data_IF_578392513332
#
_entry.id   IF_578392513332
#
_cell.length_a   1.000
_cell.length_b   1.000
_cell.length_c   1.000
_cell.angle_alpha   90.00
_cell.angle_beta   90.00
_cell.angle_gamma   90.00
#
_symmetry.space_group_name_H-M   'P 1'
#
loop_
_entity.id
_entity.type
_entity.pdbx_description
1 polymer ?
#
# COMPACT_ATOMS: atom_id res chain seq x y z
N UNK A 1 -16.68 17.01 59.72
CA UNK A 1 -16.38 17.48 58.42
C UNK A 1 -16.09 16.52 57.75
N UNK A 2 -15.11 15.43 57.91
CA UNK A 2 -14.71 13.95 57.36
C UNK A 2 -15.88 13.04 56.80
N UNK A 3 -17.34 13.40 57.68
CA UNK A 3 -18.68 12.21 57.14
C UNK A 3 -19.43 13.12 56.03
N UNK A 4 -19.24 13.92 55.98
CA UNK A 4 -19.82 15.16 55.21
C UNK A 4 -19.05 14.76 54.09
N UNK A 5 -17.79 15.14 53.67
CA UNK A 5 -17.13 14.71 52.16
C UNK A 5 -17.05 13.72 52.03
N UNK A 6 -17.42 12.23 52.94
CA UNK A 6 -17.61 10.90 51.79
C UNK A 6 -18.90 10.58 51.76
N UNK A 7 -19.44 11.28 51.90
CA UNK A 7 -21.21 11.29 51.60
C UNK A 7 -21.56 12.18 49.74
N UNK A 8 -20.66 13.02 49.74
CA UNK A 8 -20.62 14.18 48.39
C UNK A 8 -19.70 13.05 47.95
N UNK A 9 -18.39 12.27 47.82
CA UNK A 9 -17.45 11.22 47.22
C UNK A 9 -18.48 10.42 47.19
N UNK A 10 -19.32 9.45 47.47
CA UNK A 10 -20.78 8.59 47.21
C UNK A 10 -21.84 9.10 45.95
N UNK A 11 -22.23 10.42 46.13
CA UNK A 11 -22.99 10.75 45.77
C UNK A 11 -22.58 11.57 44.20
N UNK A 12 -20.74 11.36 43.83
CA UNK A 12 -20.31 12.12 42.99
C UNK A 12 -20.09 10.56 41.97
N UNK A 13 -19.63 9.52 42.63
CA UNK A 13 -18.96 8.48 41.81
C UNK A 13 -20.80 7.71 41.25
N UNK A 14 -21.78 8.14 42.24
CA UNK A 14 -23.11 7.56 41.36
C UNK A 14 -23.73 8.43 40.66
N UNK A 15 -22.73 9.82 40.30
CA UNK A 15 -23.49 10.67 39.16
C UNK A 15 -22.34 10.73 37.97
N UNK A 16 -21.43 9.87 38.22
CA UNK A 16 -19.91 10.05 37.10
C UNK A 16 -20.29 8.16 36.96
N UNK A 17 -20.78 7.79 37.07
CA UNK A 17 -21.19 6.33 36.94
C UNK A 17 -22.50 6.44 36.00
N UNK A 18 -22.98 7.44 35.70
CA UNK A 18 -24.20 7.44 35.01
C UNK A 18 -23.77 8.72 33.56
N UNK A 19 -22.61 8.09 33.06
CA UNK A 19 -22.27 8.24 31.73
C UNK A 19 -22.11 6.87 30.94
N UNK A 20 -22.50 6.56 30.11
CA UNK A 20 -22.75 4.91 29.25
C UNK A 20 -22.86 3.81 30.17
N UNK A 21 -24.31 3.50 30.09
CA UNK A 21 -24.79 2.65 29.94
C UNK A 21 -24.27 2.43 28.80
N UNK A 22 -23.43 2.24 28.02
CA UNK A 22 -23.56 1.80 26.76
C UNK A 22 -24.90 0.95 26.30
N UNK A 23 -26.09 1.85 25.77
CA UNK A 23 -26.50 1.54 25.41
C UNK A 23 -26.29 0.82 23.71
N UNK A 24 -25.42 -0.73 23.81
CA UNK A 24 -24.55 -0.85 22.93
C UNK A 24 -26.05 -1.16 21.91
N UNK A 25 -26.55 0.07 21.15
CA UNK A 25 -27.55 0.19 19.99
C UNK A 25 -27.62 -1.10 19.01
N UNK A 26 -28.40 -2.11 19.46
CA UNK A 26 -28.38 -3.29 19.10
C UNK A 26 -28.48 -2.93 17.86
N UNK A 27 -27.24 -3.60 16.88
CA UNK A 27 -27.63 -3.29 15.54
C UNK A 27 -28.52 -4.07 15.18
N UNK A 28 -29.18 -2.99 14.02
CA UNK A 28 -30.66 -4.04 12.91
C UNK A 28 -29.76 -5.71 11.92
N UNK A 29 -30.25 -6.23 12.28
CA UNK A 29 -30.14 -7.52 11.57
C UNK A 29 -29.62 -7.43 10.04
N UNK A 30 -29.04 -7.96 9.42
CA UNK A 30 -28.59 -8.16 8.06
C UNK A 30 -29.74 -8.21 7.21
N UNK A 31 -30.80 -8.69 7.64
CA UNK A 31 -32.07 -8.79 7.12
C UNK A 31 -33.00 -7.67 6.42
N UNK A 32 -32.83 -6.53 7.48
CA UNK A 32 -33.05 -5.62 7.28
C UNK A 32 -32.60 -4.53 6.27
N UNK A 33 -31.47 -4.67 6.15
CA UNK A 33 -30.49 -3.83 4.89
C UNK A 33 -31.10 -4.84 3.71
N UNK A 34 -31.18 -5.93 3.78
CA UNK A 34 -31.36 -6.87 2.30
C UNK A 34 -33.07 -6.45 1.92
N UNK A 35 -33.65 -6.21 2.71
CA UNK A 35 -35.01 -5.62 2.42
C UNK A 35 -35.52 -4.99 2.05
N UNK A 36 -34.57 -3.70 2.51
CA UNK A 36 -34.03 -1.91 2.18
C UNK A 36 -33.45 -1.94 0.45
N UNK A 37 -33.05 -3.01 -0.01
CA UNK A 37 -32.30 -3.32 -1.12
C UNK A 37 -33.02 -4.03 -2.09
N UNK A 38 -33.81 -4.87 -1.65
CA UNK A 38 -34.70 -5.57 -2.35
C UNK A 38 -36.34 -4.22 -2.82
N UNK A 39 -35.98 -3.78 -2.23
CA UNK A 39 -37.70 -2.44 -2.18
C UNK A 39 -37.05 -1.53 -3.09
N UNK A 40 -35.60 -0.99 -2.98
CA UNK A 40 -35.07 -0.28 -4.02
C UNK A 40 -34.49 -0.33 -5.17
N UNK A 41 -33.90 -1.56 -5.09
CA UNK A 41 -33.34 -2.21 -6.50
C UNK A 41 -33.63 -3.68 -6.56
N UNK A 42 -35.28 -3.69 -7.18
CA UNK A 42 -36.25 -4.94 -7.47
C UNK A 42 -35.53 -5.25 -8.31
N UNK A 43 -35.00 -4.91 -9.46
CA UNK A 43 -34.51 -5.50 -10.50
C UNK A 43 -33.14 -6.41 -10.71
N UNK A 44 -32.39 -6.06 -9.19
CA UNK A 44 -31.33 -6.67 -9.07
C UNK A 44 -31.00 -7.13 -7.61
N UNK A 45 -29.90 -8.59 -8.14
CA UNK A 45 -29.78 -9.58 -7.25
C UNK A 45 -28.70 -9.53 -6.31
N UNK A 46 -28.79 -10.13 -5.04
CA UNK A 46 -27.29 -10.03 -4.07
C UNK A 46 -26.19 -10.88 -4.75
N UNK A 47 -25.32 -10.27 -4.42
CA UNK A 47 -24.16 -11.51 -4.72
C UNK A 47 -23.48 -11.73 -3.47
N UNK A 48 -23.05 -10.84 -2.96
CA UNK A 48 -22.37 -10.66 -1.40
C UNK A 48 -22.88 -9.85 -0.39
N UNK A 49 -22.91 -10.15 0.49
CA UNK A 49 -23.26 -8.93 1.82
C UNK A 49 -22.51 -9.33 3.18
N UNK A 50 -21.59 -8.15 3.34
CA UNK A 50 -21.08 -8.59 4.76
C UNK A 50 -20.81 -7.31 5.28
N UNK A 51 -20.83 -7.46 6.58
CA UNK A 51 -20.18 -6.36 7.85
C UNK A 51 -19.14 -6.28 8.08
N UNK A 52 -18.63 -5.51 8.57
CA UNK A 52 -16.99 -4.91 9.06
C UNK A 52 -16.90 -3.67 10.27
N UNK A 53 -16.08 -3.50 11.03
CA UNK A 53 -15.66 -2.62 11.66
C UNK A 53 -14.73 -1.89 11.16
N UNK A 54 -14.73 -0.68 10.90
CA UNK A 54 -13.56 0.33 10.58
C UNK A 54 -14.06 2.12 10.78
N UNK A 55 -12.73 2.21 11.75
CA UNK A 55 -12.20 3.27 11.99
C UNK A 55 -13.88 3.89 13.98
N UNK A 56 -14.21 4.67 13.79
CA UNK A 56 -14.72 5.35 14.99
C UNK A 56 -16.30 6.48 14.25
N UNK A 57 -17.06 6.03 15.05
CA UNK A 57 -18.26 6.98 15.12
C UNK A 57 -18.41 7.08 16.65
N UNK A 58 -19.02 8.38 17.04
CA UNK A 58 -19.58 9.19 18.08
C UNK A 58 -18.73 8.61 19.47
N UNK A 59 -17.60 8.04 18.93
CA UNK A 59 -16.53 7.02 20.31
C UNK A 59 -16.60 5.80 20.24
N UNK A 60 -17.45 5.22 19.43
CA UNK A 60 -17.66 3.72 18.93
C UNK A 60 -16.91 3.55 17.71
N UNK A 61 -16.58 1.78 17.85
CA UNK A 61 -16.38 1.38 16.20
C UNK A 61 -17.37 1.70 15.23
N UNK A 62 -17.33 2.21 14.49
CA UNK A 62 -18.16 2.72 13.03
C UNK A 62 -18.15 1.03 12.59
N UNK A 63 -19.39 0.61 12.56
CA UNK A 63 -19.86 -1.05 11.56
C UNK A 63 -20.86 -0.38 10.36
N UNK A 64 -19.72 -0.95 9.19
CA UNK A 64 -20.63 -1.02 7.80
C UNK A 64 -21.11 -1.78 7.57
N UNK A 65 -22.25 -1.88 6.47
CA UNK A 65 -22.67 -2.96 5.61
C UNK A 65 -22.49 -2.82 4.36
N UNK A 66 -21.80 -3.68 3.52
CA UNK A 66 -21.51 -3.70 2.55
C UNK A 66 -22.50 -4.82 1.33
N UNK A 67 -22.80 -4.21 0.77
CA UNK A 67 -23.81 -5.54 -0.24
C UNK A 67 -23.22 -4.75 -1.97
N UNK A 68 -23.07 -6.38 -2.74
CA UNK A 68 -22.64 -6.31 -3.87
C UNK A 68 -24.28 -6.69 -4.68
N UNK A 69 -24.18 -5.93 -5.55
CA UNK A 69 -25.49 -6.44 -6.23
C UNK A 69 -25.15 -6.72 -7.84
N UNK A 70 -25.97 -7.52 -8.22
CA UNK A 70 -26.21 -7.74 -10.08
C UNK A 70 -27.01 -7.68 -10.71
N UNK A 71 -26.93 -7.36 -12.06
CA UNK A 71 -28.30 -7.96 -13.25
C UNK A 71 -27.81 -8.17 -14.04
N UNK A 72 -28.49 -8.93 -15.06
CA UNK A 72 -28.51 -9.41 -16.46
C UNK A 72 -29.00 -9.36 -17.28
N UNK A 73 -28.45 -8.38 -17.96
CA UNK A 73 -28.94 -7.63 -19.13
C UNK A 73 -28.82 -8.60 -20.53
N UNK A 74 -29.59 -8.47 -22.00
CA UNK A 74 -29.32 -9.12 -22.78
C UNK A 74 -27.83 -8.57 -23.34
N UNK A 75 -27.15 -7.53 -22.81
CA UNK A 75 -25.62 -7.69 -23.90
C UNK A 75 -24.90 -7.38 -22.46
N UNK A 76 -25.10 -7.18 -21.08
CA UNK A 76 -23.62 -7.22 -20.43
C UNK A 76 -24.54 -7.39 -18.66
N UNK A 77 -23.71 -8.05 -17.91
CA UNK A 77 -23.33 -8.35 -16.80
C UNK A 77 -23.55 -6.83 -16.05
N UNK A 78 -24.28 -6.34 -15.28
CA UNK A 78 -24.02 -4.77 -14.58
C UNK A 78 -24.09 -4.68 -13.04
N UNK A 79 -23.43 -4.22 -12.36
CA UNK A 79 -22.64 -4.57 -10.95
C UNK A 79 -22.61 -4.06 -9.83
N UNK A 80 -23.08 -3.21 -9.06
CA UNK A 80 -23.30 -2.27 -7.92
C UNK A 80 -22.52 -3.06 -6.60
N UNK A 81 -21.94 -1.92 -6.12
CA UNK A 81 -21.06 -2.10 -4.57
C UNK A 81 -21.71 -0.84 -3.81
N UNK A 82 -22.68 -1.61 -3.05
CA UNK A 82 -23.88 -0.58 -2.06
C UNK A 82 -22.61 -0.71 -0.24
N UNK A 83 -22.13 0.73 -0.03
CA UNK A 83 -22.03 0.71 1.34
C UNK A 83 -22.81 1.53 2.43
N UNK A 84 -22.98 1.34 3.73
CA UNK A 84 -23.57 2.15 4.56
C UNK A 84 -23.66 2.05 6.24
N UNK A 85 -22.79 3.10 6.63
CA UNK A 85 -22.76 3.45 8.27
C UNK A 85 -24.06 3.04 8.76
N UNK A 86 -23.56 2.05 9.87
CA UNK A 86 -25.20 1.14 10.09
C UNK A 86 -25.34 1.52 11.69
N UNK A 87 -24.21 1.95 12.36
CA UNK A 87 -24.76 2.81 13.97
C UNK A 87 -25.79 3.26 13.77
N UNK A 88 -25.98 4.51 13.49
CA UNK A 88 -26.59 5.47 13.88
C UNK A 88 -28.74 4.84 13.18
N UNK A 89 -28.01 3.96 12.34
CA UNK A 89 -29.25 3.49 11.54
C UNK A 89 -30.49 2.96 12.57
N UNK A 90 -31.64 2.93 12.89
CA UNK A 90 -33.05 2.46 13.44
C UNK A 90 -34.08 2.07 12.79
N UNK A 91 -34.63 1.32 13.37
CA UNK A 91 -36.43 0.23 12.53
C UNK A 91 -37.14 1.74 11.85
N UNK A 92 -37.15 1.92 10.58
CA UNK A 92 -38.00 2.61 10.31
C UNK A 92 -37.21 3.68 9.55
N UNK A 93 -35.96 3.52 9.70
CA UNK A 93 -35.03 4.91 8.99
C UNK A 93 -34.68 4.46 7.64
N UNK A 94 -34.44 5.76 6.98
CA UNK A 94 -34.16 5.09 5.29
C UNK A 94 -32.98 4.83 5.29
N UNK A 95 -31.83 3.61 4.87
CA UNK A 95 -30.55 3.71 4.66
C UNK A 95 -29.84 4.34 3.41
N UNK A 96 -28.83 5.06 4.17
CA UNK A 96 -28.30 5.78 3.69
C UNK A 96 -27.26 5.23 2.57
N UNK A 97 -27.22 4.30 1.36
CA UNK A 97 -26.05 3.82 0.93
C UNK A 97 -25.79 4.87 -0.60
N UNK A 98 -24.01 4.93 0.43
CA UNK A 98 -23.38 4.78 -0.76
C UNK A 98 -23.07 4.13 -2.09
N UNK A 99 -23.32 4.42 -3.18
CA UNK A 99 -23.42 3.56 -4.50
C UNK A 99 -22.55 3.80 -5.04
N UNK A 100 -22.03 2.52 -5.43
CA UNK A 100 -20.40 2.59 -6.48
C UNK A 100 -21.18 1.45 -7.78
N UNK A 101 -20.69 1.89 -9.37
CA UNK A 101 -21.13 0.92 -10.20
C UNK A 101 -19.99 0.36 -10.44
N UNK A 102 -19.90 -0.64 -10.72
CA UNK A 102 -18.73 -1.79 -11.28
C UNK A 102 -18.94 -1.70 -12.85
N UNK A 103 -17.47 -1.51 -13.58
CA UNK A 103 -17.43 -1.80 -14.94
C UNK A 103 -18.65 -2.68 -15.54
N UNK A 104 -19.52 -2.75 -16.26
CA UNK A 104 -20.10 -3.80 -16.62
C UNK A 104 -19.41 -5.01 -17.52
N UNK A 105 -19.68 -6.29 -17.73
CA UNK A 105 -19.24 -6.81 -18.89
C UNK A 105 -19.59 -7.67 -19.43
N UNK A 106 -19.60 -7.67 -20.76
CA UNK A 106 -20.36 -7.79 -22.10
C UNK A 106 -20.37 -9.15 -22.09
N UNK A 107 -21.73 -9.85 -22.20
CA UNK A 107 -22.16 -11.00 -22.65
C UNK A 107 -22.02 -11.60 -23.70
N UNK A 108 -21.56 -12.81 -23.81
CA UNK A 108 -22.21 -13.77 -25.15
C UNK A 108 -23.23 -13.68 -25.94
N UNK A 109 -23.59 -12.87 -26.96
CA UNK A 109 -24.61 -13.21 -28.01
C UNK A 109 -25.83 -14.53 -27.20
N UNK A 110 -27.43 -14.00 -26.58
CA UNK A 110 -27.81 -15.14 -26.66
C UNK A 110 -27.99 -16.11 -25.35
N UNK A 111 -26.63 -15.81 -24.29
CA UNK A 111 -26.31 -16.48 -23.30
C UNK A 111 -26.91 -15.53 -21.78
N UNK A 112 -27.96 -14.49 -22.08
CA UNK A 112 -28.68 -14.25 -21.15
C UNK A 112 -29.53 -14.89 -20.24
N UNK A 113 -30.25 -15.59 -20.78
CA UNK A 113 -31.17 -16.34 -20.16
C UNK A 113 -30.39 -17.79 -19.18
N UNK A 114 -28.96 -18.35 -19.79
CA UNK A 114 -28.39 -19.26 -19.40
C UNK A 114 -27.29 -18.47 -17.82
N UNK A 115 -27.24 -17.71 -17.85
CA UNK A 115 -26.27 -17.01 -16.75
C UNK A 115 -27.55 -16.57 -15.64
N UNK A 116 -28.79 -16.22 -16.17
CA UNK A 116 -29.96 -15.50 -15.06
C UNK A 116 -30.50 -17.12 -14.26
N UNK A 117 -30.35 -18.30 -14.97
CA UNK A 117 -30.47 -19.26 -14.54
C UNK A 117 -29.83 -19.87 -13.40
N UNK A 118 -28.14 -19.35 -13.60
CA UNK A 118 -27.08 -19.64 -12.55
C UNK A 118 -26.87 -18.99 -11.39
N UNK A 119 -26.77 -19.63 -9.93
CA UNK A 119 -27.34 -18.47 -8.91
C UNK A 119 -25.62 -17.68 -8.66
N UNK A 120 -25.56 -16.88 -7.96
CA UNK A 120 -24.38 -15.99 -7.67
C UNK A 120 -23.02 -16.61 -7.67
N UNK A 121 -22.92 -18.12 -6.70
CA UNK A 121 -21.76 -18.50 -6.85
C UNK A 121 -21.12 -19.47 -7.91
N UNK A 122 -22.25 -19.60 -8.75
CA UNK A 122 -21.67 -20.00 -9.91
C UNK A 122 -21.67 -18.81 -11.11
N UNK A 123 -21.78 -17.89 -11.22
CA UNK A 123 -21.60 -16.48 -11.85
C UNK A 123 -20.21 -16.32 -11.12
N UNK A 124 -20.07 -15.93 -9.96
CA UNK A 124 -18.89 -15.07 -9.22
C UNK A 124 -17.93 -15.96 -8.46
N UNK A 125 -16.38 -15.44 -8.57
CA UNK A 125 -15.67 -15.95 -7.20
C UNK A 125 -15.51 -14.82 -6.19
N UNK A 126 -14.89 -15.60 -5.41
CA UNK A 126 -14.32 -15.03 -4.01
C UNK A 126 -13.73 -13.88 -4.24
N UNK A 127 -13.40 -12.23 -4.15
CA UNK A 127 -12.16 -11.42 -4.24
C UNK A 127 -12.81 -10.28 -4.16
N UNK A 128 -12.27 -8.79 -4.01
CA UNK A 128 -12.70 -7.12 -3.51
C UNK A 128 -13.88 -7.04 -4.42
N UNK A 129 -13.09 -7.19 -6.04
CA UNK A 129 -14.06 -7.02 -7.18
C UNK A 129 -15.09 -7.98 -7.22
N UNK A 130 -15.55 -7.78 -8.24
CA UNK A 130 -16.41 -9.14 -9.51
C UNK A 130 -15.77 -9.67 -10.05
N UNK A 131 -15.15 -10.68 -9.00
CA UNK A 131 -14.42 -11.76 -9.87
C UNK A 131 -15.43 -12.88 -10.91
N UNK A 132 -15.13 -13.55 -11.57
CA UNK A 132 -16.33 -14.62 -12.42
C UNK A 132 -15.62 -15.90 -12.09
N UNK A 133 -16.03 -16.87 -12.29
CA UNK A 133 -15.97 -18.39 -12.18
C UNK A 133 -15.68 -18.77 -13.68
N UNK A 134 -14.97 -20.06 -14.09
CA UNK A 134 -14.67 -20.65 -14.98
C UNK A 134 -15.67 -20.83 -15.83
N UNK A 135 -17.25 -21.10 -15.28
CA UNK A 135 -18.67 -21.16 -15.97
C UNK A 135 -19.25 -19.94 -16.57
N UNK A 136 -19.22 -19.61 -15.92
CA UNK A 136 -19.68 -18.03 -16.23
C UNK A 136 -18.52 -17.11 -17.51
N UNK A 137 -17.17 -17.08 -16.85
CA UNK A 137 -16.60 -16.62 -17.80
C UNK A 137 -16.87 -17.36 -19.23
N UNK A 138 -17.32 -18.35 -19.59
CA UNK A 138 -17.39 -18.74 -20.83
C UNK A 138 -18.34 -18.32 -21.82
N UNK A 139 -19.59 -17.59 -20.77
CA UNK A 139 -20.53 -16.81 -21.45
C UNK A 139 -20.58 -14.97 -21.32
N UNK A 140 -19.13 -14.92 -21.15
CA UNK A 140 -18.43 -13.66 -21.04
C UNK A 140 -17.43 -12.98 -22.40
N UNK A 141 -17.97 -12.33 -23.07
CA UNK A 141 -16.81 -11.84 -24.36
C UNK A 141 -16.74 -10.40 -24.10
N UNK A 142 -15.71 -10.15 -23.27
CA UNK A 142 -15.27 -8.65 -22.93
C UNK A 142 -14.62 -8.24 -24.40
N UNK A 143 -15.10 -7.43 -25.56
CA UNK A 143 -14.72 -7.12 -26.11
C UNK A 143 -13.04 -6.92 -26.29
N UNK A 144 -12.88 -6.47 -25.18
CA UNK A 144 -10.95 -6.74 -24.85
C UNK A 144 -10.12 -7.94 -25.59
N UNK A 145 -10.88 -9.50 -25.71
CA UNK A 145 -10.00 -10.42 -26.35
C UNK A 145 -9.80 -10.46 -28.14
N UNK A 146 -8.78 -10.86 -28.22
CA UNK A 146 -8.82 -11.19 -30.13
C UNK A 146 -9.69 -12.68 -29.74
N UNK A 147 -9.86 -12.77 -30.83
CA UNK A 147 -10.88 -13.39 -31.76
C UNK A 147 -10.18 -15.14 -31.61
N UNK A 148 -8.93 -15.40 -31.51
CA UNK A 148 -8.55 -16.31 -30.99
C UNK A 148 -7.62 -16.68 -29.87
N UNK A 149 -8.38 -16.05 -28.73
CA UNK A 149 -8.04 -16.20 -27.33
C UNK A 149 -8.81 -16.19 -26.49
N UNK A 150 -8.40 -17.05 -25.68
CA UNK A 150 -10.18 -17.49 -24.06
C UNK A 150 -8.98 -16.37 -23.11
N UNK A 151 -10.90 -16.35 -22.58
CA UNK A 151 -10.23 -15.50 -21.21
C UNK A 151 -10.25 -16.55 -19.82
N UNK A 152 -9.18 -16.08 -19.20
CA UNK A 152 -8.68 -16.92 -18.19
C UNK A 152 -9.22 -16.72 -16.82
N UNK A 153 -8.93 -15.52 -16.71
CA UNK A 153 -9.42 -14.73 -15.44
C UNK A 153 -10.13 -13.28 -16.23
N UNK A 154 -10.78 -13.14 -15.18
CA UNK A 154 -12.12 -11.68 -15.55
C UNK A 154 -12.74 -11.12 -14.14
N UNK A 155 -12.14 -9.80 -13.96
CA UNK A 155 -12.63 -9.28 -12.58
C UNK A 155 -13.05 -7.80 -13.11
N UNK A 156 -13.73 -7.16 -12.90
CA UNK A 156 -14.55 -5.80 -12.59
C UNK A 156 -14.27 -5.55 -11.46
N UNK A 157 -13.97 -4.21 -11.38
CA UNK A 157 -13.62 -2.85 -10.31
C UNK A 157 -14.41 -1.62 -11.01
N UNK A 158 -14.90 -0.60 -9.96
CA UNK A 158 -15.60 0.43 -10.10
C UNK A 158 -14.43 1.62 -11.30
N UNK A 159 -13.21 1.41 -11.88
CA UNK A 159 -12.54 2.01 -11.79
C UNK A 159 -11.84 1.21 -13.38
N UNK A 160 -11.53 -0.25 -13.10
CA UNK A 160 -10.56 -0.87 -14.33
C UNK A 160 -11.86 -2.38 -14.49
N UNK A 161 -11.55 -2.92 -15.57
CA UNK A 161 -12.20 -4.32 -15.86
C UNK A 161 -10.41 -4.84 -16.26
N UNK A 162 -10.43 -6.16 -14.99
CA UNK A 162 -8.85 -6.73 -15.21
C UNK A 162 -9.36 -8.09 -16.37
N UNK A 163 -8.87 -8.61 -17.32
CA UNK A 163 -8.80 -9.12 -17.83
C UNK A 163 -7.96 -10.60 -18.46
N UNK A 164 -7.21 -11.26 -17.91
CA UNK A 164 -6.12 -12.34 -18.38
C UNK A 164 -6.66 -13.48 -19.83
N UNK A 165 -6.28 -13.05 -21.07
CA UNK A 165 -6.68 -14.07 -21.66
C UNK A 165 -5.40 -14.95 -22.64
N UNK A 166 -5.61 -16.24 -22.85
CA UNK A 166 -4.71 -17.27 -23.20
C UNK A 166 -5.02 -17.19 -24.84
N UNK A 167 -3.76 -16.99 -25.82
CA UNK A 167 -3.74 -17.15 -26.97
C UNK A 167 -3.66 -18.34 -27.57
N UNK A 168 -3.44 -18.90 -28.82
CA UNK A 168 -3.64 -19.86 -29.47
C UNK A 168 -1.96 -20.38 -29.39
N UNK A 169 -1.36 -19.53 -28.96
CA UNK A 169 0.36 -19.93 -28.54
C UNK A 169 0.24 -20.70 -27.45
N UNK A 170 -0.32 -20.42 -26.48
CA UNK A 170 -0.41 -20.87 -25.21
C UNK A 170 0.06 -19.51 -24.44
N UNK A 171 0.16 -18.67 -24.53
CA UNK A 171 0.75 -17.51 -24.26
C UNK A 171 -0.32 -16.69 -23.42
N UNK A 172 -0.29 -16.12 -22.34
CA UNK A 172 -1.55 -15.31 -21.37
C UNK A 172 -0.85 -13.65 -21.63
N UNK A 173 -2.05 -12.95 -21.66
CA UNK A 173 -1.83 -11.63 -22.01
C UNK A 173 -2.86 -10.79 -20.84
N UNK A 174 -2.33 -9.80 -19.93
CA UNK A 174 -2.93 -9.21 -19.18
C UNK A 174 -3.69 -8.02 -20.28
N UNK A 175 -4.98 -7.83 -20.07
CA UNK A 175 -5.51 -6.49 -20.41
C UNK A 175 -6.84 -5.60 -19.36
N UNK A 176 -6.07 -3.95 -19.42
CA UNK A 176 -7.15 -3.29 -18.32
C UNK A 176 -7.56 -2.38 -19.26
N UNK A 177 -8.70 -2.52 -18.84
CA UNK A 177 -9.61 -1.01 -19.54
C UNK A 177 -10.59 -0.53 -18.43
N UNK A 178 -10.57 1.20 -19.04
CA UNK A 178 -11.81 1.51 -18.25
C UNK A 178 -13.31 2.05 -19.03
N UNK A 179 -14.24 2.08 -18.32
CA UNK A 179 -15.72 2.40 -19.12
C UNK A 179 -15.99 4.01 -19.10
N UNK A 180 -16.07 4.06 -20.10
CA UNK A 180 -16.59 5.80 -20.32
C UNK A 180 -17.72 6.12 -20.51
N UNK A 181 -18.63 4.64 -20.21
CA UNK A 181 -20.24 5.09 -20.14
C UNK A 181 -20.70 4.33 -21.85
N UNK A 182 -19.86 3.91 -22.61
CA UNK A 182 -20.22 3.64 -23.73
C UNK A 182 -19.41 2.24 -24.40
N UNK A 183 -18.82 2.20 -23.58
CA UNK A 183 -17.18 1.16 -24.13
C UNK A 183 -16.31 1.24 -23.52
N UNK A 184 -15.46 0.15 -23.60
CA UNK A 184 -14.39 -0.02 -22.76
C UNK A 184 -12.77 1.19 -23.89
N UNK A 185 -12.12 1.73 -23.10
CA UNK A 185 -11.11 2.85 -23.08
C UNK A 185 -10.17 3.16 -22.22
N UNK A 186 -8.98 2.92 -22.96
CA UNK A 186 -7.59 3.28 -22.06
C UNK A 186 -7.45 1.99 -21.68
N UNK A 187 -7.35 0.98 -22.73
CA UNK A 187 -6.86 -0.21 -22.73
C UNK A 187 -5.49 -0.64 -23.24
N UNK A 188 -5.13 -0.75 -21.80
CA UNK A 188 -3.66 -1.65 -21.23
C UNK A 188 -3.23 -2.91 -21.94
N UNK A 189 -2.82 -3.22 -22.48
CA UNK A 189 -2.52 -4.22 -22.66
C UNK A 189 -1.08 -5.10 -22.10
N UNK A 190 -0.45 -6.42 -22.04
CA UNK A 190 1.19 -6.88 -21.82
C UNK A 190 1.85 -7.45 -23.00
N UNK A 191 2.91 -7.49 -22.99
CA UNK A 191 3.01 -8.64 -24.34
C UNK A 191 2.69 -9.88 -23.88
N UNK A 192 2.80 -10.96 -24.43
CA UNK A 192 2.42 -12.01 -24.64
C UNK A 192 3.48 -12.99 -23.73
N UNK A 193 3.02 -13.38 -22.12
CA UNK A 193 3.88 -14.33 -21.17
C UNK A 193 3.74 -15.62 -21.43
N UNK A 194 4.84 -16.31 -20.86
CA UNK A 194 4.57 -17.65 -20.59
C UNK A 194 3.29 -18.56 -19.57
N UNK A 195 3.30 -17.45 -18.49
CA UNK A 195 2.42 -17.21 -17.53
C UNK A 195 2.11 -15.96 -17.11
N UNK A 196 0.79 -15.85 -16.41
CA UNK A 196 -0.02 -14.66 -16.11
C UNK A 196 -1.05 -15.10 -15.38
N UNK A 197 -1.08 -14.85 -14.14
CA UNK A 197 -2.14 -14.84 -12.74
C UNK A 197 -2.83 -13.65 -11.96
N UNK A 198 -4.01 -13.10 -11.75
CA UNK A 198 -3.88 -12.18 -10.61
C UNK A 198 -4.78 -12.75 -9.33
N UNK A 199 -4.20 -12.05 -8.60
CA UNK A 199 -5.32 -12.67 -6.66
C UNK A 199 -6.17 -11.78 -6.66
N UNK A 200 -7.26 -12.55 -6.96
CA UNK A 200 -8.57 -11.06 -6.83
C UNK A 200 -8.79 -10.73 -5.61
N UNK A 201 -7.90 -11.01 -4.58
CA UNK A 201 -7.66 -10.49 -2.89
C UNK A 201 -7.50 -9.27 -2.90
N UNK A 202 -6.03 -9.72 -3.90
CA UNK A 202 -5.12 -8.50 -3.65
C UNK A 202 -5.22 -7.92 -5.02
N UNK A 203 -5.78 -7.45 -5.73
CA UNK A 203 -6.38 -6.90 -7.05
C UNK A 203 -7.80 -5.90 -6.63
N UNK A 204 -7.71 -4.63 -7.16
CA UNK A 204 -8.59 -3.55 -7.33
C UNK A 204 -8.28 -2.31 -7.21
N UNK A 205 -9.14 -2.00 -8.06
CA UNK A 205 -9.12 -0.63 -9.14
C UNK A 205 -7.88 -0.03 -9.34
N UNK A 206 -6.66 1.02 -8.75
CA UNK A 206 -5.42 1.21 -9.27
C UNK A 206 -4.38 0.53 -8.86
N UNK A 207 -4.79 -0.93 -8.48
CA UNK A 207 -3.64 -1.69 -7.83
C UNK A 207 -3.90 -3.31 -8.14
N UNK A 208 -2.89 -4.20 -8.35
CA UNK A 208 -3.22 -5.65 -8.50
C UNK A 208 -1.77 -6.53 -8.33
N UNK A 209 -2.19 -7.45 -7.23
CA UNK A 209 -1.08 -8.14 -7.38
C UNK A 209 -1.31 -9.62 -8.75
N UNK A 210 -0.30 -9.51 -9.35
CA UNK A 210 0.22 -9.88 -10.50
C UNK A 210 1.02 -11.46 -10.29
N UNK A 211 1.23 -12.75 -10.52
CA UNK A 211 1.07 -13.53 -10.64
C UNK A 211 1.92 -13.99 -11.93
N UNK A 212 3.54 -13.71 -11.77
CA UNK A 212 4.23 -13.89 -13.46
C UNK A 212 4.77 -15.42 -13.34
N UNK A 213 5.18 -15.98 -12.27
CA UNK A 213 5.90 -17.17 -12.81
C UNK A 213 4.44 -17.72 -11.25
N UNK A 214 5.08 -19.33 -10.55
CA UNK A 214 4.71 -20.01 -9.47
C UNK A 214 5.49 -19.59 -8.35
N UNK A 215 6.48 -18.42 -8.10
CA UNK A 215 7.44 -18.09 -7.61
C UNK A 215 7.65 -16.61 -7.17
N UNK A 216 7.18 -15.76 -8.37
CA UNK A 216 7.32 -14.56 -8.49
C UNK A 216 5.86 -13.88 -8.85
N UNK A 217 6.08 -12.97 -8.50
CA UNK A 217 4.78 -11.86 -8.55
C UNK A 217 4.92 -10.43 -7.97
N UNK A 218 4.69 -9.49 -8.99
CA UNK A 218 4.65 -7.92 -9.20
C UNK A 218 3.12 -7.41 -8.76
N UNK A 219 3.30 -5.78 -8.10
CA UNK A 219 2.32 -5.36 -7.73
C UNK A 219 2.43 -4.36 -8.84
N UNK A 220 1.43 -4.09 -9.74
CA UNK A 220 1.33 -2.94 -10.87
C UNK A 220 0.53 -2.07 -10.11
N UNK A 221 0.77 -1.28 -10.45
CA UNK A 221 -0.08 0.02 -10.00
C UNK A 221 -0.22 1.32 -10.81
N UNK A 222 -1.37 1.61 -10.98
CA UNK A 222 -2.18 2.60 -11.80
C UNK A 222 -1.50 4.25 -11.57
N UNK A 223 -0.85 4.88 -12.04
CA UNK A 223 -0.98 6.45 -11.87
C UNK A 223 -1.48 7.48 -12.83
N UNK A 224 -2.14 8.35 -12.93
CA UNK A 224 -2.59 8.96 -13.78
C UNK A 224 -1.67 9.65 -14.81
N UNK A 225 -0.80 9.96 -14.71
CA UNK A 225 0.27 10.75 -15.54
C UNK A 225 1.10 9.72 -15.74
N UNK A 226 1.94 8.50 -15.40
CA UNK A 226 2.30 7.53 -15.78
C UNK A 226 1.22 6.50 -16.33
N UNK A 227 0.45 5.90 -16.33
CA UNK A 227 0.04 4.67 -16.49
C UNK A 227 0.58 3.57 -15.48
N UNK A 228 -0.34 2.33 -15.87
CA UNK A 228 0.16 1.25 -15.42
C UNK A 228 1.49 0.56 -15.32
N UNK A 229 2.34 0.55 -14.34
CA UNK A 229 3.35 0.40 -14.09
C UNK A 229 3.66 -0.28 -13.03
N UNK A 230 5.36 -1.12 -13.05
CA UNK A 230 5.14 -2.02 -11.17
C UNK A 230 5.68 -1.01 -10.47
N UNK A 231 5.15 -1.57 -9.47
CA UNK A 231 5.57 -0.32 -8.29
C UNK A 231 6.47 -1.31 -7.05
N UNK A 232 6.24 -2.46 -6.97
CA UNK A 232 6.56 -3.31 -6.40
C UNK A 232 6.53 -4.64 -6.82
N UNK A 233 8.22 -5.75 -6.34
CA UNK A 233 7.82 -7.14 -6.75
C UNK A 233 8.73 -8.20 -5.89
N UNK A 234 8.22 -9.16 -5.65
CA UNK A 234 9.54 -10.23 -5.24
C UNK A 234 9.82 -11.15 -6.45
N UNK A 235 11.06 -11.29 -6.07
CA UNK A 235 12.34 -12.38 -7.03
C UNK A 235 12.59 -13.34 -5.79
N UNK A 236 12.44 -14.65 -5.69
CA UNK A 236 13.61 -15.00 -5.16
C UNK A 236 13.66 -14.87 -3.81
N UNK A 237 12.44 -14.43 -2.91
CA UNK A 237 12.40 -14.83 -1.71
C UNK A 237 12.72 -12.79 -0.71
N UNK A 238 13.14 -11.81 -1.86
CA UNK A 238 13.56 -10.66 -1.76
C UNK A 238 12.43 -9.95 -2.37
N UNK A 239 11.90 -8.92 -1.04
CA UNK A 239 11.06 -7.79 -1.35
C UNK A 239 11.43 -6.95 -1.75
N UNK A 240 11.11 -6.18 -3.27
CA UNK A 240 11.72 -4.64 -4.22
C UNK A 240 10.65 -3.56 -4.40
N UNK A 241 10.35 -2.72 -3.38
CA UNK A 241 9.81 -1.33 -3.94
C UNK A 241 10.68 -0.57 -4.62
N UNK A 242 9.98 -0.01 -5.53
CA UNK A 242 10.45 0.68 -6.92
C UNK A 242 10.43 2.08 -6.77
N UNK A 243 11.23 3.14 -6.70
CA UNK A 243 10.82 4.24 -7.06
C UNK A 243 11.54 4.81 -7.85
N UNK A 244 11.48 5.96 -9.07
CA UNK A 244 11.82 6.12 -9.94
C UNK A 244 13.77 6.47 -9.76
N UNK A 245 13.92 7.11 -8.32
CA UNK A 245 15.22 7.02 -7.95
C UNK A 245 16.00 6.13 -7.07
N UNK A 246 15.12 5.45 -6.56
CA UNK A 246 16.03 4.44 -5.54
C UNK A 246 15.18 3.18 -5.33
N UNK A 247 15.42 2.34 -5.24
CA UNK A 247 14.78 0.89 -4.98
C UNK A 247 15.13 0.58 -3.01
N UNK A 248 14.24 0.20 -2.46
CA UNK A 248 13.76 -0.19 -0.96
C UNK A 248 14.20 -2.14 -1.18
N UNK A 249 14.88 -2.31 -0.74
CA UNK A 249 15.33 -4.11 -0.23
C UNK A 249 14.56 -4.26 1.30
N UNK A 250 13.13 -5.20 1.14
CA UNK A 250 12.31 -5.74 2.15
C UNK A 250 11.37 -5.05 2.37
N UNK A 251 10.60 -5.29 3.60
CA UNK A 251 9.21 -4.98 4.08
C UNK A 251 9.27 -3.28 4.41
N UNK A 252 7.98 -2.52 3.65
CA UNK A 252 8.03 -1.05 4.21
C UNK A 252 7.53 -1.06 5.42
N UNK A 253 6.94 -2.40 6.24
CA UNK A 253 6.31 -2.43 7.49
C UNK A 253 7.35 -2.61 8.65
N UNK A 254 8.79 -2.51 8.18
CA UNK A 254 10.11 -2.59 9.66
C UNK A 254 10.52 -1.04 8.85
N UNK A 255 10.48 -0.11 9.34
CA UNK A 255 11.01 1.45 9.25
C UNK A 255 12.30 1.01 10.29
N UNK A 256 13.38 0.43 9.16
CA UNK A 256 14.71 0.66 9.90
C UNK A 256 15.60 2.48 10.08
N UNK A 257 16.30 2.46 11.25
CA UNK A 257 16.77 3.94 11.23
C UNK A 257 17.97 3.73 10.65
N UNK A 258 18.45 3.36 9.77
CA UNK A 258 19.64 3.12 8.77
C UNK A 258 18.87 3.17 7.48
N UNK A 259 20.09 3.41 5.94
CA UNK A 259 19.30 3.07 4.53
C UNK A 259 20.50 1.93 4.11
N UNK A 260 20.63 0.64 4.54
CA UNK A 260 21.21 -0.44 4.49
C UNK A 260 20.84 -0.90 2.93
N UNK A 261 19.51 -1.25 3.12
CA UNK A 261 18.22 -1.89 2.01
C UNK A 261 18.15 -0.37 1.03
N UNK A 262 18.47 0.37 1.15
CA UNK A 262 18.14 1.62 0.24
C UNK A 262 19.49 1.81 -0.52
N UNK A 263 18.74 1.42 -1.87
CA UNK A 263 19.70 1.77 -3.16
C UNK A 263 19.71 2.71 -4.29
N UNK A 264 20.16 3.69 -4.20
CA UNK A 264 20.26 5.22 -4.82
C UNK A 264 20.88 5.41 -6.17
N UNK A 265 19.99 5.43 -7.09
CA UNK A 265 19.83 5.64 -8.71
C UNK A 265 18.78 5.95 -9.31
N UNK A 266 18.50 6.19 -10.67
CA UNK A 266 17.55 6.11 -11.37
C UNK A 266 17.56 4.84 -12.22
N UNK A 267 16.14 4.27 -11.30
CA UNK A 267 16.02 2.91 -12.06
C UNK A 267 15.82 3.10 -13.79
N UNK A 268 16.57 1.99 -14.05
CA UNK A 268 15.94 2.06 -16.10
C UNK A 268 15.43 0.59 -16.64
N UNK A 269 14.84 0.01 -15.77
CA UNK A 269 14.49 -1.60 -16.27
C UNK A 269 13.03 -1.14 -16.65
N UNK A 270 12.55 -1.02 -18.40
CA UNK A 270 11.24 -1.19 -18.39
C UNK A 270 10.28 -1.54 -17.52
N UNK A 271 9.61 -0.58 -16.70
CA UNK A 271 8.62 -1.23 -15.58
C UNK A 271 6.92 -1.31 -16.15
N UNK A 272 7.25 -0.08 -17.42
CA UNK A 272 5.30 -0.11 -17.64
C UNK A 272 4.83 -1.19 -18.12
N UNK A 273 3.49 -1.88 -17.83
CA UNK A 273 2.88 -2.71 -18.11
C UNK A 273 3.20 -3.16 -19.85
N UNK A 274 3.36 -2.11 -20.67
CA UNK A 274 2.92 -2.43 -22.27
C UNK A 274 4.51 -2.64 -22.69
N UNK A 275 5.03 -2.70 -22.19
CA UNK A 275 6.47 -2.41 -22.23
C UNK A 275 7.11 -3.81 -21.52
N UNK A 276 7.03 -4.00 -20.54
CA UNK A 276 7.67 -4.97 -19.39
C UNK A 276 7.47 -6.61 -20.58
N UNK A 277 9.26 -7.24 -20.22
CA UNK A 277 8.90 -8.68 -20.56
C UNK A 277 9.07 -9.42 -19.55
N UNK A 278 7.76 -9.92 -19.31
CA UNK A 278 8.53 -11.04 -17.85
C UNK A 278 9.16 -12.31 -17.83
N UNK A 279 9.17 -12.66 -18.97
CA UNK A 279 10.05 -13.63 -19.64
C UNK A 279 11.70 -13.44 -19.02
N UNK A 280 12.16 -11.96 -19.61
CA UNK A 280 13.01 -11.49 -19.68
C UNK A 280 13.55 -10.86 -18.17
N UNK A 281 12.66 -10.85 -17.04
CA UNK A 281 12.57 -9.40 -15.94
C UNK A 281 13.99 -10.07 -14.78
N UNK A 282 14.32 -9.22 -14.45
CA UNK A 282 15.55 -9.98 -13.43
C UNK A 282 15.25 -10.55 -12.28
N UNK A 283 15.86 -12.31 -12.26
CA UNK A 283 15.56 -12.94 -10.91
C UNK A 283 16.47 -12.44 -9.72
N UNK A 284 17.86 -11.30 -9.53
CA UNK A 284 18.71 -11.43 -8.66
C UNK A 284 18.47 -9.95 -8.21
N UNK A 285 18.67 -9.71 -6.61
CA UNK A 285 19.07 -8.14 -6.25
C UNK A 285 20.28 -7.43 -7.10
N UNK A 286 21.67 -8.82 -7.67
CA UNK A 286 22.44 -7.89 -8.27
C UNK A 286 21.78 -7.47 -10.05
N UNK A 287 20.88 -8.12 -10.87
CA UNK A 287 20.48 -8.32 -12.13
C UNK A 287 19.30 -7.00 -11.66
N UNK A 288 19.10 -6.99 -10.70
CA UNK A 288 18.04 -5.76 -11.12
C UNK A 288 19.20 -4.07 -10.51
N UNK A 289 19.57 -4.42 -9.70
CA UNK A 289 20.76 -3.20 -9.33
C UNK A 289 21.33 -3.09 -10.97
N UNK A 290 21.91 -3.77 -12.06
CA UNK A 290 22.50 -3.60 -13.21
C UNK A 290 21.74 -2.81 -13.63
N UNK A 291 20.37 -2.61 -13.79
CA UNK A 291 19.58 -1.26 -14.11
C UNK A 291 19.35 -0.18 -13.75
N UNK A 292 19.97 0.18 -12.56
CA UNK A 292 20.53 1.17 -11.64
C UNK A 292 21.33 2.10 -12.27
N UNK A 293 20.97 3.51 -12.59
CA UNK A 293 21.69 4.81 -13.54
C UNK A 293 22.29 5.12 -12.37
N UNK A 294 23.12 4.78 -11.64
CA UNK A 294 24.19 5.82 -10.89
C UNK A 294 24.79 6.86 -11.22
N UNK A 295 24.57 7.74 -11.81
CA UNK A 295 24.80 8.94 -12.84
C UNK A 295 24.87 10.25 -11.60
N UNK A 296 25.64 11.03 -11.39
CA UNK A 296 25.88 11.83 -9.88
C UNK A 296 25.49 11.25 -8.80
N UNK A 297 24.76 10.10 -8.49
CA UNK A 297 24.86 9.43 -7.34
C UNK A 297 26.18 9.62 -6.19
N UNK A 298 26.10 9.97 -5.07
CA UNK A 298 27.27 9.80 -4.15
C UNK A 298 26.60 9.75 -2.98
N UNK A 299 27.80 9.50 -1.75
CA UNK A 299 27.29 9.00 -0.64
C UNK A 299 28.76 9.34 0.17
N UNK A 300 28.50 9.99 1.89
CA UNK A 300 29.79 10.21 2.68
C UNK A 300 30.51 8.87 2.89
N UNK A 301 31.94 8.98 2.68
CA UNK A 301 32.04 7.86 3.04
C UNK A 301 33.08 7.26 4.10
N UNK A 302 32.54 8.40 5.28
CA UNK A 302 32.70 7.99 6.53
C UNK A 302 32.32 8.66 7.80
N UNK A 303 32.36 8.08 8.81
CA UNK A 303 32.22 8.75 9.88
C UNK A 303 32.71 10.14 10.15
N UNK A 304 31.98 11.88 10.24
CA UNK A 304 32.51 12.67 10.96
C UNK A 304 32.26 14.01 9.51
N UNK A 305 31.85 13.11 8.20
CA UNK A 305 32.22 13.77 6.69
C UNK A 305 31.35 15.37 7.36
N UNK A 306 32.87 16.33 6.92
CA UNK A 306 32.10 17.63 6.55
C UNK A 306 31.23 18.18 5.47
N UNK A 307 30.01 19.00 5.92
CA UNK A 307 29.41 20.12 4.59
C UNK A 307 29.52 21.34 5.22
N UNK A 308 30.41 21.88 3.91
CA UNK A 308 30.33 23.00 3.78
C UNK A 308 29.37 24.16 3.13
N UNK A 309 29.61 25.07 3.61
CA UNK A 309 28.64 26.34 2.93
C UNK A 309 29.14 26.74 1.37
N UNK A 310 30.43 26.71 1.31
CA UNK A 310 31.16 26.98 0.28
C UNK A 310 32.89 26.15 0.33
N UNK A 311 33.15 26.11 -0.77
CA UNK A 311 34.78 25.47 -1.36
C UNK A 311 35.57 26.50 0.22
N UNK A 312 36.19 25.25 0.91
CA UNK A 312 36.99 26.00 1.77
C UNK A 312 36.25 27.17 2.63
N UNK A 313 34.89 26.97 3.31
CA UNK A 313 33.79 28.34 3.59
C UNK A 313 33.62 27.18 5.31
N UNK A 314 32.81 28.09 5.59
CA UNK A 314 32.32 27.46 6.81
C UNK A 314 31.58 26.34 6.90
N UNK A 315 31.83 25.44 8.36
CA UNK A 315 31.01 24.00 7.75
C UNK A 315 29.77 24.05 8.27
N UNK A 316 28.77 23.38 7.82
CA UNK A 316 27.53 23.76 7.95
C UNK A 316 26.97 22.24 9.34
N UNK A 317 27.65 20.53 8.48
CA UNK A 317 27.33 19.94 9.60
C UNK A 317 28.40 18.79 9.07
N UNK A 318 28.24 17.75 10.07
CA UNK A 318 28.89 16.28 10.24
C UNK A 318 28.65 15.84 10.20
N UNK A 319 28.54 14.77 8.94
CA UNK A 319 27.59 13.63 8.91
C UNK A 319 28.04 12.24 9.33
N UNK A 320 27.39 11.12 9.47
CA UNK A 320 27.62 9.86 9.49
C UNK A 320 27.81 9.07 8.20
N UNK A 321 28.47 8.09 7.98
CA UNK A 321 28.81 7.51 6.86
C UNK A 321 27.41 6.84 6.23
N UNK A 322 27.47 6.55 4.62
CA UNK A 322 26.28 6.53 3.55
C UNK A 322 25.33 7.68 3.73
N UNK A 323 25.23 9.07 4.11
CA UNK A 323 24.50 9.83 3.74
C UNK A 323 24.10 10.02 1.87
N UNK A 324 23.05 9.87 1.68
CA UNK A 324 22.87 10.08 0.05
C UNK A 324 22.74 11.21 -0.59
N UNK A 325 23.08 11.79 -1.35
CA UNK A 325 23.45 12.82 -2.33
C UNK A 325 23.50 12.73 -3.61
N UNK A 326 23.02 13.99 -4.44
CA UNK A 326 23.37 13.66 -5.46
C UNK A 326 24.32 15.17 -6.36
N UNK A 327 25.21 14.89 -6.54
CA UNK A 327 26.37 15.72 -7.14
C UNK A 327 25.75 16.73 -8.31
N UNK A 328 25.71 18.05 -7.86
CA UNK A 328 25.45 18.70 -9.09
C UNK A 328 26.20 20.17 -10.01
N UNK A 329 27.07 19.77 -9.69
CA UNK A 329 28.59 20.51 -9.96
C UNK A 329 30.15 19.95 -9.17
N UNK A 330 30.66 20.32 -10.23
CA UNK A 330 32.21 20.15 -9.77
C UNK A 330 33.32 20.84 -9.76
N UNK A 331 34.26 21.33 -8.65
CA UNK A 331 34.96 22.75 -8.74
C UNK A 331 36.37 22.17 -7.98
N UNK A 332 37.23 21.17 -9.00
CA UNK A 332 38.76 20.79 -8.26
C UNK A 332 38.42 19.85 -7.21
N UNK A 333 38.93 19.99 -6.10
CA UNK A 333 38.59 18.84 -5.20
C UNK A 333 37.42 18.45 -4.58
N UNK A 334 36.08 19.62 -4.81
CA UNK A 334 34.86 19.70 -4.38
C UNK A 334 34.13 19.59 -5.38
N UNK A 335 32.97 19.25 -4.60
CA UNK A 335 31.41 18.61 -4.98
C UNK A 335 30.78 19.50 -4.57
N UNK A 336 29.73 19.96 -5.19
CA UNK A 336 28.40 20.81 -4.99
C UNK A 336 27.41 19.81 -5.08
N UNK A 337 26.77 19.29 -3.93
CA UNK A 337 25.69 18.37 -3.87
C UNK A 337 24.26 19.01 -3.24
N UNK A 338 23.27 17.88 -3.27
CA UNK A 338 21.87 17.97 -3.14
C UNK A 338 21.52 16.80 -2.56
N UNK A 339 21.48 17.13 -0.58
CA UNK A 339 20.94 16.41 0.06
C UNK A 339 19.67 15.93 -0.02
N UNK A 340 18.59 15.10 0.12
CA UNK A 340 17.01 15.37 -0.01
C UNK A 340 16.44 16.14 -1.66
N UNK A 341 15.12 16.82 -1.63
CA UNK A 341 14.85 16.95 -2.76
C UNK A 341 15.25 18.39 -3.18
N UNK A 342 15.27 19.43 -4.53
CA UNK A 342 15.43 20.57 -4.47
C UNK A 342 14.63 21.80 -3.70
N UNK A 343 13.39 21.18 -3.31
CA UNK A 343 12.40 22.22 -2.39
C UNK A 343 12.81 22.34 -1.02
N UNK A 344 12.97 21.26 -0.76
CA UNK A 344 13.31 21.18 1.06
C UNK A 344 14.76 20.38 1.29
N UNK A 345 15.27 20.22 0.85
CA UNK A 345 16.77 19.67 1.26
C UNK A 345 17.92 20.62 0.92
N UNK A 346 19.35 19.94 1.31
CA UNK A 346 20.04 20.83 1.71
C UNK A 346 21.04 20.57 0.25
N UNK A 347 21.80 22.02 -0.11
CA UNK A 347 22.54 22.48 -1.01
C UNK A 347 23.99 22.84 -0.33
N UNK A 348 24.92 21.81 -0.54
CA UNK A 348 25.96 22.13 0.28
C UNK A 348 27.60 21.74 -0.25
N UNK A 349 28.92 21.76 -0.48
CA UNK A 349 29.74 21.64 -0.38
C UNK A 349 30.41 20.58 0.36
N UNK A 350 31.11 19.23 -1.02
CA UNK A 350 31.76 18.46 0.28
C UNK A 350 32.97 17.76 -0.96
N UNK A 351 34.17 18.06 -0.01
CA UNK A 351 35.19 16.79 -0.62
C UNK A 351 34.72 16.14 -1.36
N UNK A 352 35.72 15.74 -2.63
CA UNK A 352 35.62 14.09 -3.31
C UNK A 352 35.79 13.24 -2.61
N UNK A 353 37.34 13.47 -1.85
CA UNK A 353 37.96 12.62 -1.07
C UNK A 353 37.17 11.77 -0.29
N UNK A 354 36.03 12.55 0.42
CA UNK A 354 34.90 12.43 1.80
C UNK A 354 34.17 11.88 1.02
N UNK A 355 33.68 11.13 -0.49
CA UNK A 355 32.42 10.50 -0.98
C UNK A 355 33.05 9.39 -1.58
N UNK A 356 32.05 8.77 -1.92
CA UNK A 356 31.99 7.41 -2.45
C UNK A 356 31.11 7.79 -3.15
N UNK A 357 31.26 6.98 -4.78
CA UNK A 357 30.58 7.74 -5.91
C UNK A 357 29.71 6.74 -6.57
N UNK A 358 28.61 7.04 -7.46
CA UNK A 358 28.30 6.04 -8.76
C UNK A 358 27.96 4.25 -7.91
N UNK A 359 27.92 3.83 -8.23
CA UNK A 359 27.55 1.85 -7.67
C UNK A 359 28.69 1.71 -6.52
N UNK A 360 29.69 2.45 -6.74
CA UNK A 360 30.84 2.57 -5.16
C UNK A 360 29.79 2.61 -3.90
N UNK A 361 28.67 3.33 -3.97
CA UNK A 361 27.94 3.59 -2.65
C UNK A 361 27.27 2.56 -2.13
N UNK A 362 27.04 1.17 -3.31
CA UNK A 362 26.63 -0.27 -2.78
C UNK A 362 27.40 -0.87 -1.74
N UNK A 363 28.97 -0.42 -1.67
CA UNK A 363 29.93 -0.96 -1.10
C UNK A 363 29.85 -0.27 0.32
N UNK A 364 29.11 0.84 0.77
CA UNK A 364 29.40 1.80 2.00
C UNK A 364 27.96 0.87 3.08
N UNK A 365 28.87 0.66 4.23
CA UNK A 365 28.07 0.35 5.31
C UNK A 365 27.32 1.72 5.99
N UNK A 366 26.15 1.98 6.17
CA UNK A 366 25.21 3.00 7.01
C UNK A 366 25.92 2.87 8.73
N UNK A 367 25.94 4.19 9.33
CA UNK A 367 26.15 4.13 10.49
C UNK A 367 25.38 5.35 11.17
N UNK A 368 24.09 5.53 11.08
CA UNK A 368 23.01 6.25 11.32
C UNK A 368 23.03 6.00 13.08
N UNK A 369 22.48 6.39 13.70
CA UNK A 369 22.43 5.80 15.33
C UNK A 369 21.09 5.82 14.96
N UNK A 370 20.42 5.09 16.17
CA UNK A 370 18.84 4.53 16.51
C UNK A 370 18.56 5.66 17.40
N UNK A 371 17.90 6.43 17.68
CA UNK A 371 17.01 7.53 18.57
C UNK A 371 15.70 6.93 18.87
N UNK A 372 15.18 7.15 19.93
CA UNK A 372 13.84 6.97 20.55
C UNK A 372 12.90 8.68 20.68
N UNK A 373 11.69 9.11 19.91
CA UNK A 373 11.48 10.35 20.16
C UNK A 373 10.64 10.59 20.89
N UNK A 374 10.68 11.47 21.79
CA UNK A 374 9.88 12.32 23.06
C UNK A 374 8.27 11.97 22.59
N UNK A 375 7.38 11.41 23.46
CA UNK A 375 6.35 11.84 23.33
C UNK A 375 5.85 13.66 23.51
N UNK A 376 6.23 14.51 22.89
CA UNK A 376 6.07 15.95 22.31
C UNK A 376 5.72 16.43 21.16
N UNK A 377 4.93 16.80 20.67
CA UNK A 377 4.67 17.41 19.40
C UNK A 377 5.93 18.43 18.74
N UNK A 378 6.75 17.31 18.25
CA UNK A 378 8.39 18.03 17.49
C UNK A 378 7.82 17.65 15.82
N UNK A 379 9.07 18.46 15.81
CA UNK A 379 9.14 18.66 13.97
C UNK A 379 10.63 19.20 13.74
N UNK A 380 10.57 18.34 12.73
CA UNK A 380 12.14 19.11 11.67
C UNK A 380 11.53 19.81 10.70
N UNK A 381 12.62 20.53 10.88
CA UNK A 381 12.32 21.78 9.97
C UNK A 381 13.24 22.09 8.92
N UNK A 382 12.93 21.77 7.41
CA UNK A 382 13.64 21.75 6.71
C UNK A 382 14.07 23.44 6.22
N UNK A 383 15.17 23.01 5.25
CA UNK A 383 16.02 24.90 5.04
C UNK A 383 15.25 25.73 4.43
N UNK A 384 14.04 25.74 3.61
CA UNK A 384 12.75 25.89 2.91
C UNK A 384 11.73 26.32 4.25
N UNK A 385 11.69 25.66 5.39
CA UNK A 385 10.99 26.06 6.68
C UNK A 385 9.84 25.34 6.83
N UNK A 386 9.74 24.39 5.65
CA UNK A 386 8.47 23.48 5.74
C UNK A 386 8.72 22.53 7.20
N UNK A 387 7.59 22.22 8.05
CA UNK A 387 7.69 21.23 8.87
C UNK A 387 7.09 20.13 8.86
N UNK A 388 8.08 19.11 8.90
CA UNK A 388 7.27 17.51 9.22
C UNK A 388 7.27 16.83 10.43
N UNK A 389 6.14 16.62 11.38
CA UNK A 389 5.80 16.16 12.60
C UNK A 389 7.42 14.55 12.96
N UNK A 390 7.83 14.44 13.43
CA UNK A 390 8.29 13.15 14.03
C UNK A 390 7.40 12.65 14.71
N UNK A 391 6.56 11.83 13.76
CA UNK A 391 6.00 10.88 13.93
C UNK A 391 6.22 9.41 14.10
N UNK A 392 5.75 8.40 14.93
CA UNK A 392 6.51 7.12 15.65
C UNK A 392 5.89 6.15 14.27
N UNK A 393 6.78 5.28 13.67
CA UNK A 393 6.39 4.49 12.22
C UNK A 393 6.77 5.31 11.37
N UNK A 394 7.66 6.03 11.18
CA UNK A 394 8.12 7.08 9.90
C UNK A 394 9.60 6.45 9.82
N UNK A 395 9.93 6.46 8.74
CA UNK A 395 11.93 6.28 8.18
C UNK A 395 12.52 8.06 8.35
N UNK A 396 12.94 8.25 9.73
CA UNK A 396 13.56 9.25 10.15
C UNK A 396 14.52 8.75 10.61
N UNK A 397 15.88 9.52 9.81
CA UNK A 397 17.28 8.82 10.02
C UNK A 397 17.90 10.13 10.71
N UNK A 398 18.75 9.86 11.69
CA UNK A 398 19.53 11.18 12.20
C UNK A 398 21.06 10.91 11.45
N UNK A 399 21.24 11.91 9.96
CA UNK A 399 22.19 11.64 9.20
C UNK A 399 23.56 12.50 9.97
N UNK A 400 23.34 13.42 10.68
CA UNK A 400 24.34 14.12 11.07
C UNK A 400 23.84 15.18 12.21
N UNK A 401 25.23 16.20 12.44
CA UNK A 401 24.79 17.02 13.79
C UNK A 401 25.19 18.50 12.80
N UNK A 402 24.82 19.39 12.75
CA UNK A 402 25.09 20.38 12.47
C UNK A 402 25.86 21.35 13.32
N UNK A 403 26.55 22.56 12.97
CA UNK A 403 27.61 23.21 13.63
C UNK A 403 26.77 24.04 14.93
N UNK A 404 25.62 24.04 15.31
CA UNK A 404 25.25 24.67 16.01
C UNK A 404 24.67 23.51 17.31
N UNK A 405 24.55 22.36 17.31
CA UNK A 405 24.39 21.02 17.61
C UNK A 405 23.12 20.78 17.47
N UNK A 406 22.41 21.06 16.58
CA UNK A 406 20.85 20.44 15.82
C UNK A 406 21.15 19.26 15.40
N UNK A 407 20.25 18.61 15.24
CA UNK A 407 20.35 17.05 14.53
C UNK A 407 20.19 17.53 12.87
N UNK A 408 20.79 16.96 12.13
CA UNK A 408 20.14 16.43 10.79
C UNK A 408 19.63 15.59 10.05
N UNK A 409 18.50 15.59 10.01
CA UNK A 409 17.53 14.62 9.72
C UNK A 409 17.05 14.39 9.00
N UNK A 410 16.70 13.15 8.07
CA UNK A 410 16.30 12.87 6.39
C UNK A 410 15.91 12.25 6.72
N UNK A 411 14.14 12.28 6.24
CA UNK A 411 12.93 11.32 6.34
C UNK A 411 13.11 10.85 4.65
N UNK A 412 12.57 9.70 4.69
CA UNK A 412 12.31 9.26 3.36
C UNK A 412 11.51 8.87 3.27
N UNK A 413 10.46 9.47 2.00
CA UNK A 413 8.80 8.69 2.19
C UNK A 413 8.91 8.37 0.46
N UNK A 414 7.45 7.56 0.73
CA UNK A 414 7.53 6.97 -1.21
C UNK A 414 7.51 7.81 -2.20
N UNK A 415 7.56 9.37 -1.98
CA UNK A 415 7.69 10.21 -2.95
C UNK A 415 8.79 10.89 -3.24
N UNK A 416 9.30 11.45 -1.80
CA UNK A 416 10.03 12.30 -2.07
C UNK A 416 10.90 12.40 -0.46
N UNK A 417 12.51 12.53 -0.60
CA UNK A 417 13.23 12.70 0.47
C UNK A 417 12.96 14.23 1.14
N UNK A 418 12.94 14.03 1.90
CA UNK A 418 13.07 15.67 2.83
C UNK A 418 14.38 15.76 3.58
N UNK A 419 14.65 16.45 3.77
CA UNK A 419 15.87 16.78 5.00
C UNK A 419 15.70 18.15 5.63
N UNK A 420 16.09 18.16 6.77
CA UNK A 420 15.72 19.52 8.12
C UNK A 420 16.53 18.66 9.04
N UNK A 421 16.48 20.26 10.06
CA UNK A 421 16.74 20.14 11.29
C UNK A 421 15.93 19.79 12.53
N UNK A 422 16.06 19.40 13.40
CA UNK A 422 15.94 18.87 14.90
C UNK A 422 16.89 19.45 15.80
N UNK A 423 15.74 19.76 16.83
CA UNK A 423 16.40 20.34 18.12
C UNK A 423 16.80 18.66 19.07
N UNK A 424 18.47 18.79 19.68
CA UNK A 424 18.65 17.95 20.51
C UNK A 424 17.41 17.26 21.37
N UNK A 425 16.64 17.88 21.73
CA UNK A 425 15.66 17.62 22.94
C UNK A 425 14.23 16.99 22.05
N UNK A 426 13.92 17.07 21.03
CA UNK A 426 13.78 16.05 20.50
C UNK A 426 13.31 14.78 20.98
N UNK A 427 14.32 13.94 21.19
CA UNK A 427 15.36 12.81 21.55
C UNK A 427 15.38 12.89 23.08
N UNK A 428 14.62 11.22 23.41
CA UNK A 428 15.32 10.81 25.29
C UNK A 428 16.76 9.36 24.99
N UNK A 429 17.08 9.24 23.72
CA UNK A 429 17.70 8.43 24.27
C UNK A 429 17.97 8.24 22.65
N UNK A 430 19.53 8.20 21.97
CA UNK A 430 20.62 7.64 21.28
C UNK A 430 21.11 6.42 21.12
N UNK A 431 21.13 5.54 20.43
CA UNK A 431 21.29 4.13 20.68
C UNK A 431 22.42 4.23 19.77
N UNK A 432 23.31 3.09 19.64
CA UNK A 432 24.36 2.95 18.58
C UNK A 432 23.49 2.70 16.77
N UNK A 433 24.20 2.14 16.09
CA UNK A 433 23.90 1.95 14.50
C UNK A 433 22.44 0.05 14.95
N UNK A 434 21.37 0.11 13.72
CA UNK A 434 21.38 -0.52 13.91
C UNK A 434 21.69 -1.76 12.80
N UNK A 435 22.31 -2.67 13.77
CA UNK A 435 23.49 -3.87 12.43
C UNK A 435 22.14 -4.70 11.87
N UNK A 436 22.11 -4.76 10.50
CA UNK A 436 21.44 -6.20 10.09
C UNK A 436 22.02 -7.60 10.48
N UNK A 437 22.88 -7.35 11.54
CA UNK A 437 23.12 -8.96 12.22
C UNK A 437 22.92 -8.91 13.53
N UNK A 438 22.33 -10.03 14.35
CA UNK A 438 22.13 -10.42 15.88
C UNK A 438 20.89 -9.50 15.92
N UNK A 439 19.66 -9.56 15.65
CA UNK A 439 18.63 -10.59 16.32
C UNK A 439 18.77 -11.94 17.00
N UNK A 440 20.13 -11.82 17.83
CA UNK A 440 20.38 -12.85 18.48
C UNK A 440 18.67 -13.40 19.22
N UNK A 441 18.41 -14.28 19.57
CA UNK A 441 17.29 -15.26 20.54
C UNK A 441 17.08 -14.74 21.77
N UNK A 442 16.94 -13.69 22.24
CA UNK A 442 16.41 -13.14 23.56
C UNK A 442 14.88 -13.43 23.33
N UNK A 443 14.68 -14.71 24.00
CA UNK A 443 13.20 -14.86 23.80
C UNK A 443 12.11 -14.60 24.33
N UNK A 444 11.52 -13.86 22.85
CA UNK A 444 10.38 -13.50 23.42
C UNK A 444 9.51 -14.90 23.68
N UNK A 445 8.86 -14.51 25.26
CA UNK A 445 8.46 -15.73 25.58
C UNK A 445 7.12 -15.84 24.91
N UNK A 446 6.94 -16.88 24.26
CA UNK A 446 5.51 -17.11 23.17
C UNK A 446 4.77 -17.50 24.55
N UNK A 447 4.39 -16.41 25.28
CA UNK A 447 3.18 -16.65 26.10
C UNK A 447 1.94 -16.40 26.02
N UNK A 448 1.89 -16.46 24.22
CA UNK A 448 0.21 -16.23 23.77
C UNK A 448 -0.48 -17.69 24.00
N UNK A 449 -1.34 -17.50 25.58
CA UNK A 449 -2.04 -18.67 25.97
C UNK A 449 -3.11 -18.79 24.38
N UNK A 450 -3.04 -20.27 23.99
CA UNK A 450 -3.81 -21.28 23.51
C UNK A 450 -5.16 -21.07 24.17
N UNK A 451 -5.79 -20.32 24.01
CA UNK A 451 -7.44 -20.43 24.57
C UNK A 451 -8.19 -19.72 23.91
N UNK A 452 -8.70 -20.46 22.35
CA UNK A 452 -10.87 -20.56 22.13
C UNK A 452 -10.68 -21.09 21.15
N UNK A 453 -9.69 -22.40 20.71
CA UNK A 453 -10.10 -22.81 19.29
C UNK A 453 -11.68 -23.30 19.46
N UNK A 454 -12.84 -22.21 19.72
CA UNK A 454 -14.02 -23.11 19.89
C UNK A 454 -14.67 -23.78 18.25
N UNK A 455 -14.11 -25.14 18.62
CA UNK A 455 -15.10 -25.95 17.59
C UNK A 455 -16.10 -25.85 17.13
N UNK A 456 -16.77 -25.60 16.31
CA UNK A 456 -18.02 -25.20 15.55
C UNK A 456 -18.39 -26.63 15.19
N UNK A 457 -19.27 -27.78 15.68
CA UNK A 457 -19.55 -29.00 15.81
C UNK A 457 -20.67 -28.76 14.61
N UNK A 458 -20.02 -29.68 13.56
CA UNK A 458 -20.95 -30.42 12.55
C UNK A 458 -21.94 -31.87 12.88
N UNK A 459 -23.28 -31.62 12.50
CA UNK A 459 -24.56 -32.07 12.81
C UNK A 459 -25.05 -31.92 14.04
N UNK A 460 -26.36 -32.22 13.93
CA UNK A 460 -27.36 -32.61 14.49
C UNK A 460 -28.49 -32.61 13.70
N UNK A 461 -29.01 -33.71 12.87
CA UNK A 461 -30.55 -34.26 12.61
C UNK A 461 -31.54 -34.13 11.47
N UNK A 462 -32.42 -35.42 11.29
CA UNK A 462 -33.14 -35.05 10.56
C UNK A 462 -34.58 -35.45 11.33
N UNK A 463 -35.62 -34.89 10.25
CA UNK A 463 -37.45 -35.36 10.95
C UNK A 463 -37.64 -34.82 11.85
N UNK A 464 -38.85 -34.80 12.45
CA UNK A 464 -39.77 -35.59 11.46
C UNK A 464 -41.42 -35.07 11.66
N UNK A 465 -42.16 -35.14 10.54
CA UNK A 465 -43.21 -34.33 10.60
C UNK A 465 -43.67 -34.56 8.67
#
# INVERSE_FOLDING_TARGET
MRKVLAGFLALLMLCAGAFAESVQTKLLPESYFLADIQRNYPDWSVRVSTRYGSGCYEGEIAQYAEVSLYRITDEAIELLELTALVNPIREGDDVPWSVHALIPVEIVPGAADTLRAMTAREIFDYGVGAAFTDAARNLLVPSLRAADETVTQLMSCSRFLFCITENSAGKYILRLAQWDGSGYTNVTATQPQPHLSFNTLHSYNDQMELWVSADDWVYPRYDAEVGWHINHFFINDSNLVVFQNRIIEGEIEEWYQDNNSEHYGRFTLPHSLTEVDFATFPQTLDEVLAYMDYTGVACTAHDGTPLYAAPDGDVLAHCYTRVPMVVISESGDWREVQLGSDADGLRCWVRAADLAFGADTENVVCTFPTHEEVDRAQEAVSFSGKALPLAKGCAWWMIGTMADGDYLMMFADDEEIFVGTALPSAFSEIGQTEDDGDWDDEGWDDDWDDEEAAEWDDTLDAGIG
#
